data_IF_880139112944
#
_entry.id   IF_880139112944
#
_cell.length_a   1.000
_cell.length_b   1.000
_cell.length_c   1.000
_cell.angle_alpha   90.00
_cell.angle_beta   90.00
_cell.angle_gamma   90.00
#
_symmetry.space_group_name_H-M   'P 1'
#
loop_
_entity.id
_entity.type
_entity.pdbx_description
1 polymer ?
#
# COMPACT_ATOMS: atom_id res chain seq x y z
N UNK A 1 23.45 18.88 -15.22
CA UNK A 1 22.87 18.24 -13.70
C UNK A 1 23.21 17.07 -14.45
N UNK A 2 24.81 16.28 -14.08
CA UNK A 2 24.90 14.74 -14.14
C UNK A 2 23.97 14.01 -13.19
N UNK A 3 23.11 12.74 -13.78
CA UNK A 3 22.00 11.95 -13.35
C UNK A 3 22.96 11.58 -11.75
N UNK A 4 23.25 11.28 -10.62
CA UNK A 4 24.15 10.66 -9.78
C UNK A 4 23.18 9.70 -9.97
N UNK A 5 24.36 8.29 -9.88
CA UNK A 5 23.93 6.92 -10.09
C UNK A 5 23.75 6.67 -8.70
N UNK A 6 22.76 7.00 -7.56
CA UNK A 6 22.07 6.66 -6.87
C UNK A 6 22.19 4.65 -6.69
N UNK A 7 23.49 4.33 -6.02
CA UNK A 7 23.81 3.51 -5.40
C UNK A 7 22.68 2.63 -5.16
N UNK A 8 22.87 1.49 -5.50
CA UNK A 8 21.38 0.72 -5.61
C UNK A 8 22.49 -0.54 -4.73
N UNK A 9 21.21 -0.75 -3.57
CA UNK A 9 21.72 -1.93 -2.36
C UNK A 9 21.31 -3.10 -2.74
N UNK A 10 21.91 -4.10 -2.51
CA UNK A 10 21.73 -5.49 -2.82
C UNK A 10 20.67 -6.04 -1.84
N UNK A 11 19.51 -6.81 -2.24
CA UNK A 11 18.70 -6.88 -1.04
C UNK A 11 18.01 -8.82 -1.43
N UNK A 12 17.88 -9.74 -0.64
CA UNK A 12 17.71 -11.11 -0.64
C UNK A 12 16.45 -11.41 0.67
N UNK A 13 15.62 -12.13 0.36
CA UNK A 13 14.70 -12.43 1.90
C UNK A 13 13.32 -13.34 1.52
N UNK A 14 12.66 -13.98 1.97
CA UNK A 14 11.46 -14.36 1.81
C UNK A 14 10.44 -13.57 1.81
N UNK A 15 9.55 -13.29 1.34
CA UNK A 15 8.31 -12.63 1.06
C UNK A 15 7.32 -12.77 2.57
N UNK A 16 7.00 -11.95 2.93
CA UNK A 16 5.87 -12.46 4.10
C UNK A 16 4.82 -11.85 4.05
N UNK A 17 4.69 -10.98 3.18
CA UNK A 17 3.40 -10.01 2.62
C UNK A 17 3.27 -9.48 1.13
N UNK A 18 2.16 -9.27 0.29
CA UNK A 18 2.37 -8.06 -0.88
C UNK A 18 0.97 -7.70 -0.47
N UNK A 19 1.28 -6.05 -0.68
CA UNK A 19 0.05 -4.81 -0.68
C UNK A 19 -0.07 -4.15 -1.67
N UNK A 20 -0.94 -3.44 -2.10
CA UNK A 20 -0.78 -2.52 -3.20
C UNK A 20 -0.24 -1.45 -2.74
N UNK A 21 0.48 -0.79 -3.59
CA UNK A 21 0.96 0.59 -3.47
C UNK A 21 0.38 1.44 -4.02
N UNK A 22 -0.25 2.21 -3.12
CA UNK A 22 -1.42 3.34 -3.44
C UNK A 22 -1.09 4.43 -2.56
N UNK A 23 -1.40 6.04 -3.14
CA UNK A 23 -0.90 7.21 -2.84
C UNK A 23 -2.02 7.96 -2.78
N UNK A 24 -2.63 8.33 -1.77
CA UNK A 24 -3.72 9.43 -1.63
C UNK A 24 -3.34 10.74 -1.52
N UNK A 25 -3.74 11.36 -2.58
CA UNK A 25 -4.28 13.00 -2.60
C UNK A 25 -5.33 13.21 -2.07
N UNK A 26 -5.36 14.46 -0.97
CA UNK A 26 -6.69 15.02 -0.79
C UNK A 26 -6.54 16.59 -1.13
N UNK A 27 -7.70 17.28 -1.24
CA UNK A 27 -7.54 18.84 -1.21
C UNK A 27 -9.25 18.89 -0.75
N UNK A 28 -8.98 19.18 0.63
CA UNK A 28 -10.88 19.34 1.33
C UNK A 28 -11.54 18.29 1.03
N UNK A 29 -12.76 18.09 -0.05
CA UNK A 29 -13.65 17.21 -0.32
C UNK A 29 -13.07 15.99 -1.21
N UNK A 30 -12.08 17.20 -2.07
CA UNK A 30 -11.17 16.30 -2.88
C UNK A 30 -10.67 15.07 -2.97
N UNK A 31 -10.65 14.09 -3.71
CA UNK A 31 -9.63 12.71 -3.44
C UNK A 31 -9.05 12.21 -4.81
N UNK A 32 -7.95 11.98 -4.92
CA UNK A 32 -7.66 11.64 -5.90
C UNK A 32 -6.31 10.06 -5.55
N UNK A 33 -6.27 9.01 -6.40
CA UNK A 33 -5.53 7.58 -5.74
C UNK A 33 -4.84 7.47 -6.84
N UNK A 34 -3.25 7.42 -6.58
CA UNK A 34 -2.57 7.23 -7.46
C UNK A 34 -1.91 5.78 -7.46
N UNK A 35 -2.10 4.76 -8.33
CA UNK A 35 -2.32 3.54 -8.14
C UNK A 35 -0.60 2.89 -8.76
N UNK A 36 0.17 2.66 -7.99
CA UNK A 36 1.57 2.78 -8.12
C UNK A 36 2.41 1.30 -8.27
N UNK A 37 1.45 0.43 -7.85
CA UNK A 37 2.48 -1.11 -7.93
C UNK A 37 1.98 -1.78 -6.66
N UNK A 38 3.04 -2.47 -6.18
CA UNK A 38 2.77 -3.60 -4.64
C UNK A 38 3.82 -3.08 -4.12
N UNK A 39 3.84 -3.07 -2.94
CA UNK A 39 4.99 -3.13 -1.63
C UNK A 39 5.14 -4.73 -1.13
N UNK A 40 6.37 -5.13 -1.46
CA UNK A 40 6.70 -6.91 -0.37
C UNK A 40 7.15 -6.11 0.73
N UNK A 41 6.71 -7.04 1.79
CA UNK A 41 7.21 -7.20 2.91
C UNK A 41 8.45 -8.39 2.94
N UNK A 42 9.44 -7.83 3.20
CA UNK A 42 10.71 -9.30 3.10
C UNK A 42 11.47 -9.39 4.26
N UNK A 43 11.13 -10.15 4.65
CA UNK A 43 12.05 -11.07 5.86
C UNK A 43 13.26 -11.53 5.06
N UNK A 44 14.84 -10.91 5.74
CA UNK A 44 16.00 -11.03 4.75
C UNK A 44 17.10 -10.33 5.01
N UNK A 45 17.72 -10.01 4.41
CA UNK A 45 18.67 -8.80 3.91
C UNK A 45 18.80 -7.93 3.43
N UNK A 46 19.38 -6.95 3.29
CA UNK A 46 19.30 -5.74 2.74
C UNK A 46 20.57 -4.74 2.94
N UNK A 47 21.76 -4.54 1.85
CA UNK A 47 22.58 -4.72 2.33
C UNK A 47 23.51 -5.51 2.66
N UNK A 48 23.87 -5.53 4.42
CA UNK A 48 24.49 -6.05 5.25
C UNK A 48 23.38 -6.20 6.26
N UNK A 49 22.56 -5.37 6.34
CA UNK A 49 21.31 -4.78 7.62
C UNK A 49 20.49 -6.36 7.65
N UNK A 50 20.36 -7.23 8.52
CA UNK A 50 18.96 -8.31 8.37
C UNK A 50 18.06 -7.70 9.05
N UNK A 51 16.66 -8.27 8.73
CA UNK A 51 15.44 -7.76 9.54
C UNK A 51 14.44 -8.00 8.43
N UNK A 52 13.17 -7.42 8.74
CA UNK A 52 11.95 -7.42 7.73
C UNK A 52 12.31 -5.82 6.96
N UNK A 53 11.89 -5.80 5.93
CA UNK A 53 12.30 -4.28 4.82
C UNK A 53 10.98 -4.32 3.76
N UNK A 54 10.73 -2.74 3.64
CA UNK A 54 9.67 -2.52 2.70
C UNK A 54 10.23 -2.45 1.01
N UNK A 55 9.58 -3.38 0.12
CA UNK A 55 10.11 -3.11 -0.71
C UNK A 55 8.81 -2.95 -1.72
N UNK A 56 9.04 -1.45 -2.95
CA UNK A 56 8.77 -1.04 -3.66
C UNK A 56 8.12 -1.78 -5.20
N UNK A 57 7.19 -2.66 -5.70
CA UNK A 57 7.85 -3.00 -6.83
C UNK A 57 6.66 -2.60 -7.93
N UNK A 58 7.09 -2.31 -9.26
CA UNK A 58 5.93 -1.77 -10.73
C UNK A 58 4.93 -2.72 -10.29
N UNK A 59 3.93 -2.21 -11.21
CA UNK A 59 2.69 -3.41 -11.72
C UNK A 59 3.27 -4.18 -12.81
N UNK A 60 3.73 -4.11 -13.92
CA UNK A 60 4.94 -5.08 -14.90
C UNK A 60 5.99 -6.09 -14.27
N UNK A 61 6.48 -5.80 -12.79
CA UNK A 61 7.29 -7.12 -12.21
C UNK A 61 6.25 -7.69 -11.58
N UNK A 62 5.22 -7.61 -11.04
CA UNK A 62 4.42 -7.98 -10.44
C UNK A 62 3.15 -8.93 -11.28
N UNK A 63 3.02 -8.80 -12.38
CA UNK A 63 2.66 -9.43 -13.18
C UNK A 63 3.22 -10.44 -13.83
N UNK A 64 5.02 -10.14 -14.42
CA UNK A 64 5.58 -11.35 -14.31
C UNK A 64 5.66 -12.61 -13.48
N UNK A 65 6.02 -11.63 -12.18
CA UNK A 65 7.01 -12.46 -11.10
C UNK A 65 5.12 -12.42 -10.11
N UNK A 66 4.37 -12.15 -9.89
CA UNK A 66 3.07 -12.79 -9.48
C UNK A 66 3.75 -13.06 -7.63
N UNK A 67 3.82 -11.97 -7.34
CA UNK A 67 4.50 -11.96 -5.69
C UNK A 67 3.46 -12.60 -4.83
N UNK A 68 4.08 -13.42 -3.91
CA UNK A 68 3.17 -13.66 -3.10
C UNK A 68 3.71 -14.78 -1.69
N UNK A 69 3.09 -14.44 -0.83
CA UNK A 69 3.91 -14.88 0.23
C UNK A 69 4.62 -16.19 0.17
N UNK A 70 5.33 -16.14 0.85
CA UNK A 70 6.44 -17.71 0.85
C UNK A 70 7.63 -17.59 -0.45
N UNK A 71 7.64 -17.06 -1.08
CA UNK A 71 8.72 -16.57 -2.26
C UNK A 71 9.93 -16.38 -1.50
N UNK A 72 10.82 -16.96 -2.05
CA UNK A 72 12.17 -16.31 -2.21
C UNK A 72 12.51 -15.17 -3.30
N UNK A 73 12.80 -14.27 -2.95
CA UNK A 73 13.15 -13.22 -3.98
C UNK A 73 14.56 -12.36 -3.76
N UNK A 74 15.46 -11.72 -4.33
CA UNK A 74 16.28 -11.04 -4.54
C UNK A 74 16.17 -10.13 -5.87
N UNK A 75 16.97 -8.68 -5.62
CA UNK A 75 17.18 -7.90 -6.64
C UNK A 75 17.89 -6.91 -6.25
N UNK A 76 17.92 -5.34 -6.83
CA UNK A 76 18.58 -4.19 -6.35
C UNK A 76 17.40 -3.24 -5.97
N UNK A 77 17.28 -2.43 -5.24
CA UNK A 77 16.65 -1.32 -4.49
C UNK A 77 17.19 -0.06 -4.35
N UNK A 78 16.85 0.80 -4.11
CA UNK A 78 17.77 1.93 -3.65
C UNK A 78 16.89 2.84 -2.48
N UNK A 79 17.36 3.39 -1.76
CA UNK A 79 15.83 4.20 -0.37
C UNK A 79 15.22 4.73 -0.84
N UNK A 80 13.96 4.29 -0.16
CA UNK A 80 12.85 6.14 -1.02
C UNK A 80 13.64 7.25 -0.44
N UNK A 81 13.42 8.42 -1.14
CA UNK A 81 13.74 9.55 -1.04
C UNK A 81 12.82 10.48 -0.10
N UNK A 82 11.56 9.95 0.19
CA UNK A 82 11.05 10.82 1.26
C UNK A 82 9.88 9.88 1.59
N UNK A 83 10.27 9.70 3.17
CA UNK A 83 8.98 8.34 3.84
C UNK A 83 7.91 8.81 3.72
N UNK A 84 7.54 10.06 3.72
CA UNK A 84 6.23 10.52 3.76
C UNK A 84 5.05 10.70 3.03
N UNK A 85 6.15 10.22 2.08
CA UNK A 85 5.29 10.28 0.35
C UNK A 85 5.83 8.56 -0.02
N UNK A 86 6.14 7.77 1.10
CA UNK A 86 6.31 6.53 0.12
C UNK A 86 5.84 5.18 1.71
N UNK A 87 5.27 4.17 1.52
CA UNK A 87 5.22 3.22 2.48
C UNK A 87 6.40 2.43 2.25
N UNK A 88 6.85 1.95 1.26
CA UNK A 88 8.27 1.13 1.56
C UNK A 88 9.62 2.16 1.66
N UNK A 89 10.06 1.50 2.40
CA UNK A 89 11.81 1.58 2.91
C UNK A 89 12.17 1.84 1.25
N UNK A 90 12.34 1.21 0.60
CA UNK A 90 13.06 1.17 -0.67
C UNK A 90 12.51 0.90 -2.03
N UNK A 91 12.50 1.93 -3.20
CA UNK A 91 12.04 1.76 -4.25
C UNK A 91 12.77 1.14 -5.60
N UNK A 92 12.53 1.61 -6.48
CA UNK A 92 13.22 1.23 -7.77
C UNK A 92 14.14 -0.33 -8.28
N UNK A 93 13.27 -1.02 -7.20
CA UNK A 93 13.72 -2.28 -7.63
C UNK A 93 13.93 -2.57 -8.97
N UNK A 94 14.82 -3.75 -9.11
CA UNK A 94 15.39 -3.72 -9.96
C UNK A 94 16.39 -5.26 -10.10
N UNK A 95 16.63 -6.16 -11.43
CA UNK A 95 17.67 -7.18 -11.52
C UNK A 95 16.98 -8.19 -10.41
N UNK A 96 15.06 -8.06 -10.63
CA UNK A 96 14.76 -8.81 -9.65
C UNK A 96 14.48 -10.27 -10.05
N UNK A 97 14.74 -11.31 -8.87
CA UNK A 97 15.00 -12.85 -9.12
C UNK A 97 13.92 -12.91 -7.75
N UNK A 98 13.32 -14.49 -8.99
CA UNK A 98 12.62 -15.44 -8.13
C UNK A 98 13.54 -16.85 -7.77
N UNK A 99 13.93 -16.72 -6.60
CA UNK A 99 15.07 -17.96 -6.36
C UNK A 99 14.54 -19.23 -5.86
N UNK A 100 13.04 -18.98 -5.28
CA UNK A 100 12.51 -20.27 -4.49
C UNK A 100 10.74 -19.69 -4.88
N UNK A 101 10.02 -20.51 -6.23
CA UNK A 101 8.60 -19.91 -5.71
C UNK A 101 7.86 -20.81 -4.53
N UNK A 102 6.52 -20.24 -4.12
CA UNK A 102 5.93 -20.75 -3.30
C UNK A 102 4.79 -21.74 -3.31
N UNK A 103 4.33 -23.20 -2.69
CA UNK A 103 3.81 -24.20 -3.05
C UNK A 103 2.63 -24.14 -1.99
N UNK A 104 2.29 -23.07 -1.43
CA UNK A 104 1.18 -22.42 -0.56
C UNK A 104 -0.12 -22.29 -1.49
N UNK A 105 -1.06 -22.89 -0.88
CA UNK A 105 -2.63 -22.83 -1.39
C UNK A 105 -2.72 -21.57 -0.69
N UNK A 106 -3.77 -20.79 -1.62
CA UNK A 106 -4.58 -19.35 -1.33
C UNK A 106 -5.54 -19.68 0.23
N UNK A 107 -5.37 -18.52 0.97
CA UNK A 107 -5.99 -18.67 2.30
C UNK A 107 -7.67 -18.47 1.42
N UNK A 108 -8.46 -19.75 2.40
CA UNK A 108 -9.86 -19.56 2.13
C UNK A 108 -10.66 -18.12 3.38
N UNK A 109 -10.18 -17.90 3.78
CA UNK A 109 -10.33 -16.69 5.09
C UNK A 109 -9.50 -15.50 4.97
N UNK A 110 -9.80 -14.50 5.85
CA UNK A 110 -8.95 -13.67 6.33
C UNK A 110 -7.75 -13.91 7.35
N UNK A 111 -6.37 -13.42 7.55
CA UNK A 111 -6.41 -12.19 6.52
C UNK A 111 -6.09 -13.14 5.28
N UNK A 112 -6.41 -12.62 3.95
CA UNK A 112 -6.58 -13.10 2.56
C UNK A 112 -4.80 -13.22 2.00
N UNK A 113 -4.98 -14.28 2.32
CA UNK A 113 -3.17 -14.57 1.27
C UNK A 113 -2.93 -15.31 -0.22
N UNK A 114 -2.43 -14.89 -0.80
CA UNK A 114 -1.88 -15.16 -2.31
C UNK A 114 -1.38 -14.39 -3.03
N UNK A 115 -1.42 -14.23 -4.14
CA UNK A 115 -1.29 -13.32 -5.22
C UNK A 115 -2.19 -12.03 -5.20
N UNK A 116 -1.61 -11.06 -5.05
CA UNK A 116 -2.55 -9.43 -4.88
C UNK A 116 -3.23 -9.56 -6.96
N UNK A 117 -4.39 -9.43 -6.57
CA UNK A 117 -5.12 -9.18 -8.00
C UNK A 117 -4.54 -7.79 -8.25
N UNK A 118 -4.74 -7.50 -9.76
CA UNK A 118 -4.08 -6.26 -10.23
C UNK A 118 -4.76 -4.93 -9.98
N UNK A 119 -4.29 -4.03 -10.44
CA UNK A 119 -4.55 -2.59 -9.68
C UNK A 119 -5.76 -1.96 -10.12
N UNK A 120 -6.12 -2.58 -11.08
CA UNK A 120 -7.85 -2.39 -11.67
C UNK A 120 -8.77 -2.75 -10.90
N UNK A 121 -8.21 -4.21 -10.17
CA UNK A 121 -9.31 -4.31 -9.61
C UNK A 121 -9.45 -3.98 -8.02
N UNK A 122 -8.34 -3.09 -7.42
CA UNK A 122 -8.29 -2.53 -6.76
C UNK A 122 -8.90 -1.31 -6.76
N UNK A 123 -8.93 -0.71 -7.72
CA UNK A 123 -9.95 0.69 -8.35
C UNK A 123 -11.04 0.48 -8.36
N UNK A 124 -11.64 -0.66 -8.78
CA UNK A 124 -12.78 -0.76 -9.30
C UNK A 124 -13.55 -0.89 -8.11
N UNK A 125 -13.07 -1.73 -7.36
CA UNK A 125 -13.54 -2.55 -5.98
C UNK A 125 -13.76 -0.79 -4.53
N UNK A 126 -12.99 0.13 -5.01
CA UNK A 126 -13.17 1.12 -3.78
C UNK A 126 -12.69 0.31 -2.58
N UNK A 127 -12.39 1.79 -2.33
CA UNK A 127 -11.66 1.18 -0.49
C UNK A 127 -12.49 1.46 0.72
N UNK A 128 -12.39 0.96 1.42
CA UNK A 128 -12.75 1.26 2.76
C UNK A 128 -12.27 1.60 4.11
N UNK A 129 -12.16 2.83 5.26
CA UNK A 129 -11.53 2.78 6.05
C UNK A 129 -10.94 1.74 6.90
N UNK A 130 -10.18 1.49 7.59
CA UNK A 130 -9.70 0.37 7.85
C UNK A 130 -8.89 0.81 9.53
N UNK A 131 -9.41 0.41 11.01
CA UNK A 131 -8.87 1.37 12.30
C UNK A 131 -7.23 0.04 11.90
N UNK A 132 -6.79 1.70 12.73
CA UNK A 132 -4.89 1.27 12.49
C UNK A 132 -4.42 -0.11 13.11
N UNK A 133 -5.06 0.08 14.25
CA UNK A 133 -4.49 -0.81 15.30
C UNK A 133 -5.14 -2.31 14.64
N UNK A 134 -6.40 -2.50 14.17
CA UNK A 134 -7.05 -4.24 13.42
C UNK A 134 -5.47 -4.15 12.02
N UNK A 135 -5.63 -3.04 11.13
CA UNK A 135 -4.61 -2.94 10.38
C UNK A 135 -3.15 -3.94 10.53
N UNK A 136 -2.22 -2.97 11.71
CA UNK A 136 -1.32 -3.45 12.35
C UNK A 136 -1.30 -4.87 12.99
N UNK A 137 -2.68 -5.51 13.76
CA UNK A 137 -2.40 -6.85 14.36
C UNK A 137 -2.93 -7.82 13.98
N UNK A 138 -3.85 -7.33 12.51
CA UNK A 138 -4.49 -8.56 11.63
C UNK A 138 -4.15 -8.64 9.95
N UNK A 139 -3.82 -7.22 9.48
CA UNK A 139 -4.09 -7.09 7.95
C UNK A 139 -3.06 -6.90 7.61
N UNK A 140 -1.51 -6.91 8.01
CA UNK A 140 -0.36 -6.69 7.44
C UNK A 140 0.04 -7.12 6.25
N UNK A 141 -0.30 -8.81 7.06
CA UNK A 141 0.01 -9.93 5.63
C UNK A 141 -1.18 -10.43 4.64
N UNK A 142 -2.48 -9.49 4.68
CA UNK A 142 -3.75 -9.83 3.83
C UNK A 142 -3.57 -8.66 2.23
N UNK A 143 -3.80 -9.48 1.05
CA UNK A 143 -3.19 -9.07 0.04
C UNK A 143 -4.10 -7.69 -0.19
N UNK A 144 -5.46 -7.57 0.75
CA UNK A 144 -6.79 -6.31 0.82
C UNK A 144 -6.70 -5.46 1.49
N UNK A 145 -5.25 -5.58 2.51
CA UNK A 145 -5.08 -4.68 3.27
C UNK A 145 -3.91 -3.63 2.59
N UNK A 146 -4.24 -1.87 3.04
CA UNK A 146 -3.28 -1.13 2.39
C UNK A 146 -2.96 0.14 3.36
N UNK A 147 -2.07 0.60 3.81
CA UNK A 147 -0.85 1.42 4.32
C UNK A 147 -0.47 2.30 3.42
N UNK A 148 -1.91 3.62 2.88
CA UNK A 148 -1.10 4.56 1.72
C UNK A 148 -0.74 5.85 2.67
N UNK A 149 0.25 6.70 1.99
CA UNK A 149 0.96 7.94 2.31
C UNK A 149 -0.44 9.05 1.72
N UNK A 150 -0.65 9.38 2.73
CA UNK A 150 -1.90 10.53 2.85
C UNK A 150 -1.40 11.95 1.92
N UNK A 151 -0.98 12.59 1.09
CA UNK A 151 -0.87 14.18 0.78
C UNK A 151 -1.95 14.66 0.61
N UNK A 152 -1.87 15.69 1.67
CA UNK A 152 -3.27 16.39 2.06
C UNK A 152 -2.53 18.06 1.71
N UNK A 153 -3.26 18.87 0.35
CA UNK A 153 -3.30 20.19 0.20
C UNK A 153 -4.48 20.87 0.91
N UNK A 154 -3.15 21.85 2.05
CA UNK A 154 -3.86 22.73 2.43
C UNK A 154 -4.63 24.08 2.02
N UNK A 155 -4.05 24.19 0.99
CA UNK A 155 -4.86 25.67 0.60
C UNK A 155 -4.32 25.01 -1.01
N UNK A 156 -5.85 25.41 -1.71
CA UNK A 156 -5.86 24.66 -3.40
C UNK A 156 -5.60 25.51 -4.21
N UNK A 157 -4.95 27.16 -3.36
CA UNK A 157 -4.42 28.48 -4.17
C UNK A 157 -3.06 28.34 -4.17
N UNK A 158 -2.68 27.56 -2.87
CA UNK A 158 -1.20 27.31 -2.96
C UNK A 158 -0.46 26.01 -2.66
N UNK A 159 -0.47 24.98 -3.33
CA UNK A 159 -0.29 23.59 -3.02
C UNK A 159 0.81 23.28 -2.70
N UNK A 160 1.55 23.91 -2.98
CA UNK A 160 2.78 23.82 -1.77
C UNK A 160 3.05 23.68 -0.47
N UNK A 161 1.81 23.92 0.19
CA UNK A 161 1.08 23.89 1.75
C UNK A 161 0.49 22.80 1.91
N UNK A 162 1.30 21.50 2.12
CA UNK A 162 1.10 20.52 2.18
C UNK A 162 1.40 19.85 3.86
N UNK A 163 0.25 18.78 4.37
CA UNK A 163 0.57 18.15 5.29
C UNK A 163 0.53 16.20 4.80
N UNK A 164 1.25 15.75 5.50
CA UNK A 164 1.37 14.05 5.20
C UNK A 164 1.08 13.50 6.81
N UNK A 165 0.40 12.08 6.18
CA UNK A 165 0.36 11.12 7.38
C UNK A 165 0.09 9.89 6.56
N UNK A 166 -0.37 8.86 7.60
CA UNK A 166 -0.38 7.56 6.96
C UNK A 166 -1.84 7.19 7.29
N UNK A 167 -2.65 6.77 6.43
CA UNK A 167 -3.95 5.50 6.58
C UNK A 167 -3.76 4.57 5.96
N UNK A 168 -4.71 3.58 6.95
CA UNK A 168 -5.23 2.52 6.46
C UNK A 168 -6.17 2.19 5.73
N UNK A 169 -6.11 1.21 4.73
CA UNK A 169 -7.52 1.06 4.01
C UNK A 169 -7.73 -0.69 4.03
N UNK A 170 -9.16 -1.03 3.51
CA UNK A 170 -9.34 -2.18 3.31
C UNK A 170 -10.08 -2.56 1.97
N UNK A 171 -9.56 -3.28 0.87
CA UNK A 171 -10.70 -3.36 0.02
C UNK A 171 -10.70 -4.81 -0.30
N UNK A 172 -10.66 -5.32 0.81
CA UNK A 172 -11.09 -7.24 1.11
C UNK A 172 -12.92 -7.30 0.99
N UNK A 173 -13.30 -8.45 1.20
CA UNK A 173 -14.85 -8.27 0.77
C UNK A 173 -15.74 -7.40 2.67
N UNK A 174 -16.86 -6.91 1.93
CA UNK A 174 -17.48 -6.11 3.05
C UNK A 174 -17.86 -6.97 3.98
N UNK A 175 -18.18 -8.26 3.84
CA UNK A 175 -18.09 -9.11 5.10
C UNK A 175 -17.06 -9.74 6.26
N UNK A 176 -15.76 -9.45 6.03
CA UNK A 176 -14.53 -9.89 6.20
C UNK A 176 -14.63 -9.54 7.92
N UNK A 177 -14.61 -11.11 8.43
CA UNK A 177 -15.07 -10.80 10.21
C UNK A 177 -13.76 -10.08 11.06
N UNK A 178 -12.06 -9.86 10.38
CA UNK A 178 -11.22 -8.99 10.81
C UNK A 178 -11.60 -7.55 10.04
N UNK A 179 -12.15 -6.86 9.58
CA UNK A 179 -12.58 -5.38 9.20
C UNK A 179 -13.47 -4.85 10.56
N UNK A 180 -12.67 -3.47 10.97
CA UNK A 180 -13.12 -2.99 11.50
C UNK A 180 -12.65 -1.71 10.82
N UNK A 181 -14.11 -0.82 11.10
CA UNK A 181 -14.29 1.02 10.56
C UNK A 181 -13.25 1.28 11.20
N UNK A 182 -12.11 2.10 10.53
CA UNK A 182 -11.53 3.22 10.85
C UNK A 182 -12.51 4.58 11.48
N UNK A 183 -11.34 5.61 12.25
CA UNK A 183 -12.31 7.07 12.31
C UNK A 183 -12.19 7.40 11.43
N UNK A 184 -13.65 8.59 11.56
CA UNK A 184 -13.43 9.46 10.18
C UNK A 184 -12.45 10.31 10.16
N UNK A 185 -12.47 10.96 8.86
CA UNK A 185 -11.34 11.38 8.43
C UNK A 185 -11.56 13.23 8.20
N UNK A 186 -10.76 13.73 9.10
CA UNK A 186 -10.79 15.62 9.06
C UNK A 186 -9.12 15.38 7.99
N UNK A 187 -9.79 16.20 7.07
CA UNK A 187 -9.21 17.17 5.90
C UNK A 187 -8.99 18.56 5.93
N UNK A 188 -7.91 19.36 6.62
CA UNK A 188 -6.98 20.21 6.81
C UNK A 188 -7.17 21.35 5.58
N UNK A 189 -8.37 22.41 5.78
CA UNK A 189 -8.42 23.26 4.65
C UNK A 189 -7.29 24.96 5.19
N UNK A 190 -8.01 25.94 4.39
CA UNK A 190 -7.12 27.17 4.61
C UNK A 190 -7.90 27.45 5.60
N UNK A 191 -6.96 28.78 6.22
CA UNK A 191 -7.22 29.69 7.37
C UNK A 191 -8.10 28.38 8.53
N UNK A 192 -7.77 27.60 8.80
CA UNK A 192 -7.93 26.68 9.95
C UNK A 192 -9.26 26.17 9.78
N UNK A 193 -10.29 25.89 8.26
CA UNK A 193 -11.09 25.01 7.85
C UNK A 193 -10.73 23.51 8.00
N UNK A 194 -11.98 23.01 8.00
CA UNK A 194 -11.68 21.38 8.06
C UNK A 194 -13.21 20.66 7.52
N UNK A 195 -12.72 19.71 6.74
CA UNK A 195 -13.70 19.10 6.19
C UNK A 195 -13.80 17.33 7.18
N UNK A 196 -14.83 17.12 7.33
CA UNK A 196 -14.63 15.57 8.32
C UNK A 196 -15.78 14.53 6.76
N UNK A 197 -14.49 13.82 6.48
CA UNK A 197 -15.43 12.36 5.50
C UNK A 197 -15.81 11.76 6.21
N UNK A 198 -17.46 11.43 6.19
CA UNK A 198 -17.72 10.72 7.41
C UNK A 198 -17.77 9.22 6.61
N UNK A 199 -18.96 8.53 7.11
CA UNK A 199 -19.26 7.25 6.95
C UNK A 199 -19.57 6.96 5.65
N UNK A 200 -20.77 7.81 4.68
CA UNK A 200 -20.98 7.73 3.51
C UNK A 200 -20.00 7.77 2.37
N UNK A 201 -18.74 8.29 2.61
CA UNK A 201 -17.59 7.92 1.92
C UNK A 201 -16.88 6.68 1.49
N UNK A 202 -17.30 5.51 2.49
CA UNK A 202 -16.93 4.24 2.93
C UNK A 202 -18.10 3.64 1.99
N UNK A 203 -19.44 4.18 1.93
CA UNK A 203 -20.46 3.70 1.02
C UNK A 203 -20.63 3.78 -0.36
N UNK A 204 -20.57 4.75 -0.80
CA UNK A 204 -20.45 5.50 -2.35
C UNK A 204 -19.28 4.76 -2.81
N UNK A 205 -18.22 4.77 -2.11
CA UNK A 205 -16.68 3.93 -2.92
C UNK A 205 -16.96 2.33 -3.42
N UNK A 206 -18.22 1.74 -2.45
CA UNK A 206 -18.19 0.47 -2.16
C UNK A 206 -19.56 0.18 -2.38
N UNK A 207 -20.82 1.02 -3.15
CA UNK A 207 -22.04 0.85 -3.38
C UNK A 207 -22.02 -0.10 -3.94
N UNK A 208 -21.19 -0.67 -5.20
CA UNK A 208 -21.60 -1.72 -6.15
C UNK A 208 -21.30 -3.06 -5.59
N UNK A 209 -20.66 -2.77 -4.97
CA UNK A 209 -20.27 -4.16 -4.35
C UNK A 209 -21.19 -5.21 -3.55
N UNK A 210 -21.40 -6.30 -3.34
CA UNK A 210 -22.08 -7.42 -2.47
C UNK A 210 -21.25 -7.35 -1.34
N UNK A 211 -21.73 -8.43 -0.35
CA UNK A 211 -21.61 -8.62 0.44
C UNK A 211 -19.91 -9.61 0.75
N UNK A 212 -19.55 -10.52 -0.15
CA UNK A 212 -18.21 -11.32 -0.36
C UNK A 212 -17.41 -10.96 -1.49
N UNK A 213 -17.83 -9.37 -2.14
CA UNK A 213 -16.86 -8.61 -3.16
C UNK A 213 -15.90 -8.33 -2.61
#
# INVERSE_FOLDING_TARGET
MTKADIEKVMWLGRVVAVQPRIRLMRSFDERHHSYQGYVLCVDGTIGDDPGEFLIAVGKAAHEKHRFQEGMEVNGLAVPAPDPRLETAGFYKASSLKVLKDTEGKPSAGPPFLGVPPDLETYRSRGHRRLDARTYEAKCTSCIWGCRMPVEMIIDHWNPSKKRYRFETFCYGPKNCSLYRAGPTRKVPGRKGMSYTEEDWGDEDATSHRGPDD
#
